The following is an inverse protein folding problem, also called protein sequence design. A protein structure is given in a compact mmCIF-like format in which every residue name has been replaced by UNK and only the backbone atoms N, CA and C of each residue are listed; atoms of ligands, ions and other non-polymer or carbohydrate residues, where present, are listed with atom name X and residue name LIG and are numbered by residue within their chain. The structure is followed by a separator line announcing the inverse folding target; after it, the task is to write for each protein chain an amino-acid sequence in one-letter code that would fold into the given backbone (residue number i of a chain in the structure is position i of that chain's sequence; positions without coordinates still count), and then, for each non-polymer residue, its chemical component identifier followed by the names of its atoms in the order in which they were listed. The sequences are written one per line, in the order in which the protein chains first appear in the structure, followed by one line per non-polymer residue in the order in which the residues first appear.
data_IF_179114297541
#
_entry.id   IF_179114297541
#
_cell.length_a   1.000
_cell.length_b   1.000
_cell.length_c   1.000
_cell.angle_alpha   90.00
_cell.angle_beta   90.00
_cell.angle_gamma   90.00
#
_symmetry.space_group_name_H-M   'P 1'
#
loop_
_entity.id
_entity.type
_entity.pdbx_description
1 polymer ?
#
# COMPACT_ATOMS: atom_id res chain seq x y z
N UNK A 1 13.42 25.03 36.82
CA UNK A 1 12.18 24.28 36.56
C UNK A 1 12.00 24.05 35.28
N UNK A 2 12.06 25.46 34.35
CA UNK A 2 11.78 25.35 32.63
C UNK A 2 12.60 24.91 31.72
N UNK A 3 14.27 25.09 32.48
CA UNK A 3 15.54 24.66 31.98
C UNK A 3 15.49 23.18 31.14
N UNK A 4 14.86 22.78 32.42
CA UNK A 4 14.88 21.00 32.69
C UNK A 4 13.61 20.28 31.90
N UNK A 5 12.49 21.29 31.44
CA UNK A 5 11.29 20.85 30.64
C UNK A 5 12.06 20.98 28.95
N UNK A 6 12.46 21.89 29.27
CA UNK A 6 13.09 22.06 27.45
C UNK A 6 14.21 20.95 27.49
N UNK A 7 15.37 20.48 28.10
CA UNK A 7 15.87 19.43 27.56
C UNK A 7 15.19 18.46 27.78
N UNK A 8 14.67 17.72 28.58
CA UNK A 8 13.54 16.64 28.15
C UNK A 8 12.79 16.36 26.85
N UNK A 9 12.04 17.38 26.75
CA UNK A 9 11.52 17.81 25.24
C UNK A 9 12.55 18.03 24.09
N UNK A 10 13.61 18.26 24.60
CA UNK A 10 14.44 18.01 23.40
C UNK A 10 15.18 16.78 22.94
N UNK A 11 15.65 15.59 23.93
CA UNK A 11 16.13 14.17 23.73
C UNK A 11 14.58 13.97 23.42
N UNK A 12 13.51 14.04 23.55
CA UNK A 12 12.36 13.17 23.17
C UNK A 12 12.11 13.39 22.04
N UNK A 13 12.09 14.91 21.34
CA UNK A 13 12.21 14.46 19.91
C UNK A 13 13.40 14.14 19.31
N UNK A 14 14.82 14.09 19.54
CA UNK A 14 15.69 13.59 19.03
C UNK A 14 15.59 11.88 19.03
N UNK A 15 14.79 11.25 19.91
CA UNK A 15 14.76 9.98 20.06
C UNK A 15 13.60 9.65 19.33
N UNK A 16 12.64 10.48 19.67
CA UNK A 16 11.63 10.26 18.41
C UNK A 16 11.89 10.60 16.69
N UNK A 17 12.56 11.30 16.50
CA UNK A 17 13.25 11.61 14.97
C UNK A 17 13.85 10.09 14.49
N UNK A 18 15.05 9.51 15.53
CA UNK A 18 15.70 8.13 15.63
C UNK A 18 14.93 6.74 15.42
N UNK A 19 13.31 7.04 15.98
CA UNK A 19 12.73 5.92 16.00
C UNK A 19 11.94 5.72 15.11
N UNK A 20 11.58 6.97 14.46
CA UNK A 20 10.35 6.93 12.81
C UNK A 20 11.89 6.61 12.15
N UNK A 21 12.84 6.60 12.03
CA UNK A 21 14.21 6.16 10.71
C UNK A 21 14.59 4.61 11.45
N UNK A 22 14.22 4.70 12.51
CA UNK A 22 14.42 2.88 12.80
C UNK A 22 13.25 2.33 12.30
N UNK A 23 12.14 2.48 12.06
CA UNK A 23 10.78 1.92 11.94
C UNK A 23 10.65 2.15 9.99
N UNK A 24 11.25 3.23 9.63
CA UNK A 24 11.21 3.56 8.30
C UNK A 24 12.54 2.69 6.94
N UNK A 25 13.37 2.05 7.92
CA UNK A 25 14.72 1.65 7.20
C UNK A 25 14.11 -0.47 7.04
N UNK A 26 13.74 -1.30 7.87
CA UNK A 26 13.44 -2.16 8.13
C UNK A 26 12.04 -2.21 6.89
N UNK A 27 11.43 -1.30 6.41
CA UNK A 27 10.86 -1.48 5.34
C UNK A 27 10.85 -1.03 4.51
N UNK A 28 12.02 -0.70 3.95
CA UNK A 28 12.28 -0.08 2.79
C UNK A 28 13.35 -1.11 1.93
N UNK A 29 13.72 -1.91 2.75
CA UNK A 29 15.33 -2.85 2.52
C UNK A 29 14.42 -4.68 1.84
N UNK A 30 13.21 -4.04 1.97
CA UNK A 30 12.29 -4.90 1.16
C UNK A 30 11.70 -4.72 0.12
N UNK A 31 11.92 -3.80 -0.33
CA UNK A 31 11.29 -2.91 -1.55
C UNK A 31 12.59 -3.09 -2.67
N UNK A 32 13.15 -3.57 -2.78
CA UNK A 32 14.84 -3.78 -3.52
C UNK A 32 15.23 -5.10 -3.70
N UNK A 33 14.71 -6.29 -3.00
CA UNK A 33 15.34 -7.35 -3.33
C UNK A 33 14.07 -8.63 -4.13
N UNK A 34 13.34 -8.31 -5.01
CA UNK A 34 12.29 -9.09 -5.78
C UNK A 34 12.35 -8.85 -7.15
N UNK A 35 13.31 -7.90 -7.66
CA UNK A 35 13.09 -8.49 -9.17
C UNK A 35 14.36 -9.01 -9.85
N UNK A 36 15.24 -10.08 -9.27
CA UNK A 36 16.07 -10.53 -9.44
C UNK A 36 15.80 -12.49 -8.90
N UNK A 37 14.63 -12.52 -8.41
CA UNK A 37 14.31 -14.14 -7.99
C UNK A 37 13.33 -14.73 -8.82
N UNK A 38 13.31 -14.67 -10.17
CA UNK A 38 12.13 -15.57 -11.09
C UNK A 38 12.58 -16.46 -12.45
N UNK A 39 13.77 -16.84 -12.08
CA UNK A 39 14.48 -17.93 -13.25
C UNK A 39 15.66 -18.97 -12.97
N UNK A 40 16.26 -19.11 -11.59
CA UNK A 40 16.90 -20.22 -11.50
C UNK A 40 16.94 -20.64 -9.95
N UNK A 41 15.67 -21.09 -9.43
CA UNK A 41 16.19 -22.13 -8.21
C UNK A 41 15.46 -22.99 -8.58
N UNK A 42 15.45 -23.90 -9.46
CA UNK A 42 14.95 -25.56 -9.97
C UNK A 42 16.50 -26.33 -9.92
N UNK A 43 17.66 -26.09 -9.54
CA UNK A 43 18.86 -26.98 -9.22
C UNK A 43 19.89 -26.38 -8.45
N UNK A 44 19.58 -26.07 -6.86
CA UNK A 44 20.56 -25.82 -5.71
C UNK A 44 20.36 -26.09 -4.54
N UNK A 45 19.30 -26.86 -4.75
CA UNK A 45 18.68 -27.70 -3.28
C UNK A 45 18.81 -29.62 -2.76
N UNK A 46 20.12 -29.97 -4.01
CA UNK A 46 19.87 -31.45 -3.87
C UNK A 46 20.20 -31.89 -2.68
N UNK A 47 22.01 -31.64 -3.41
CA UNK A 47 23.27 -32.48 -2.25
C UNK A 47 24.14 -31.54 -1.59
N UNK A 48 23.78 -30.26 -1.03
CA UNK A 48 24.62 -29.52 0.24
C UNK A 48 23.54 -28.98 1.45
N UNK A 49 22.51 -29.59 1.35
CA UNK A 49 21.25 -29.54 2.13
C UNK A 49 21.47 -30.66 3.15
N UNK A 50 22.18 -31.61 3.23
CA UNK A 50 21.60 -32.43 4.32
C UNK A 50 22.59 -32.82 5.61
N UNK A 51 23.29 -32.16 5.73
CA UNK A 51 23.97 -31.70 7.02
C UNK A 51 24.05 -30.43 7.81
N UNK A 52 23.71 -29.43 7.20
CA UNK A 52 23.61 -28.00 8.16
C UNK A 52 21.83 -27.61 8.21
N UNK A 53 21.19 -28.33 7.59
CA UNK A 53 19.13 -27.74 8.25
C UNK A 53 18.77 -28.84 9.12
N UNK A 54 19.41 -29.77 10.01
CA UNK A 54 19.14 -30.75 10.86
C UNK A 54 18.79 -29.66 12.32
N UNK A 55 19.87 -28.70 11.94
CA UNK A 55 19.54 -27.77 13.32
C UNK A 55 18.96 -26.37 13.23
N UNK A 56 18.21 -26.34 12.20
CA UNK A 56 17.66 -24.85 11.57
C UNK A 56 16.36 -25.00 11.05
N UNK A 57 15.74 -25.76 10.83
CA UNK A 57 14.13 -26.55 10.67
C UNK A 57 13.58 -26.28 11.70
N UNK A 58 12.63 -25.22 11.46
CA UNK A 58 11.35 -26.17 12.90
C UNK A 58 10.70 -27.80 12.26
N UNK A 59 10.94 -28.45 13.28
CA UNK A 59 10.52 -29.76 13.07
C UNK A 59 9.04 -29.54 12.13
N UNK A 60 8.54 -30.79 11.57
CA UNK A 60 7.32 -30.53 10.81
C UNK A 60 6.06 -30.03 11.63
N UNK A 61 6.17 -29.96 13.35
CA UNK A 61 5.17 -29.52 13.75
C UNK A 61 5.49 -27.82 13.48
N UNK A 62 6.30 -27.62 13.73
CA UNK A 62 6.96 -25.72 13.14
C UNK A 62 6.50 -25.39 11.67
N UNK A 63 6.63 -26.68 10.79
CA UNK A 63 6.11 -25.80 9.36
C UNK A 63 4.84 -25.79 9.15
N UNK A 64 3.94 -26.95 10.28
CA UNK A 64 2.61 -27.03 10.06
C UNK A 64 1.91 -25.17 10.87
N UNK A 65 2.64 -25.03 11.94
CA UNK A 65 2.57 -23.75 12.72
C UNK A 65 2.77 -22.49 11.72
N UNK A 66 3.86 -22.72 11.05
CA UNK A 66 3.74 -21.37 10.12
C UNK A 66 3.25 -21.23 9.05
N UNK A 67 2.51 -22.53 8.13
CA UNK A 67 1.68 -22.49 7.01
C UNK A 67 0.71 -22.10 7.65
N UNK A 68 -0.05 -22.07 8.92
CA UNK A 68 -1.46 -21.96 9.32
C UNK A 68 -1.42 -20.47 9.81
N UNK A 69 0.15 -19.65 10.42
CA UNK A 69 0.33 -18.05 10.18
C UNK A 69 0.41 -17.16 8.92
N UNK A 70 1.12 -18.41 8.08
CA UNK A 70 1.38 -17.54 6.59
C UNK A 70 -0.41 -17.32 6.47
N UNK A 71 -1.02 -18.28 5.91
CA UNK A 71 -2.25 -18.43 5.76
C UNK A 71 -2.87 -17.41 6.74
N UNK A 72 -3.44 -17.51 7.70
CA UNK A 72 -4.03 -16.43 8.22
C UNK A 72 -3.93 -15.23 7.70
N UNK A 73 -2.67 -14.60 7.93
CA UNK A 73 -1.67 -13.40 7.94
C UNK A 73 -2.41 -12.73 6.16
N UNK A 74 -1.98 -14.06 5.15
CA UNK A 74 -2.62 -13.62 3.68
C UNK A 74 -3.78 -12.79 3.89
N UNK A 75 -4.50 -13.57 4.43
CA UNK A 75 -6.11 -13.39 4.52
C UNK A 75 -7.02 -12.18 4.94
N UNK A 76 -6.01 -12.10 6.25
CA UNK A 76 -6.54 -10.75 7.17
C UNK A 76 -5.76 -9.46 6.80
N UNK A 77 -4.82 -9.31 5.73
CA UNK A 77 -4.08 -8.74 4.94
C UNK A 77 -5.26 -8.32 3.43
N UNK A 78 -5.64 -9.14 3.00
CA UNK A 78 -6.34 -8.93 2.02
C UNK A 78 -7.66 -8.40 2.64
N UNK A 79 -8.36 -8.33 3.32
CA UNK A 79 -9.61 -8.36 4.30
C UNK A 79 -9.21 -6.69 4.43
N UNK A 80 -8.33 -6.06 5.15
CA UNK A 80 -7.66 -4.64 5.84
C UNK A 80 -7.76 -4.16 4.07
N UNK A 81 -7.04 -4.33 3.09
CA UNK A 81 -6.77 -3.78 1.66
C UNK A 81 -8.16 -3.71 1.02
N UNK A 82 -9.28 -4.59 1.49
CA UNK A 82 -10.50 -5.06 0.42
C UNK A 82 -11.54 -3.25 1.31
N UNK A 83 -11.22 -3.38 2.49
CA UNK A 83 -11.82 -2.56 3.40
C UNK A 83 -12.00 -1.05 2.71
N UNK A 84 -10.92 -0.98 2.10
CA UNK A 84 -10.76 0.65 1.35
C UNK A 84 -11.10 0.79 -0.10
N UNK A 85 -11.31 -0.84 -0.69
CA UNK A 85 -11.05 -0.02 -2.48
C UNK A 85 -12.34 -0.26 -2.98
N UNK A 86 -13.74 -0.60 -2.05
CA UNK A 86 -15.00 -0.77 -2.95
C UNK A 86 -15.33 -1.28 -4.03
N UNK A 87 -14.53 -2.38 -3.56
CA UNK A 87 -14.84 -4.01 -4.77
C UNK A 87 -15.39 -5.20 -4.05
N UNK A 88 -17.15 -4.66 -3.96
CA UNK A 88 -18.25 -5.83 -3.81
C UNK A 88 -18.05 -7.33 -4.85
N UNK A 89 -17.92 -7.39 -5.72
CA UNK A 89 -17.09 -8.58 -6.43
C UNK A 89 -16.04 -9.24 -5.80
N UNK A 90 -15.29 -8.49 -6.02
CA UNK A 90 -14.01 -8.77 -5.13
C UNK A 90 -14.12 -9.33 -3.68
N UNK A 91 -14.78 -8.51 -2.91
CA UNK A 91 -15.06 -8.62 -1.58
C UNK A 91 -15.68 -10.38 -1.19
N UNK A 92 -16.66 -10.87 -2.33
CA UNK A 92 -17.25 -11.70 -2.37
C UNK A 92 -16.71 -12.67 -3.17
N UNK A 93 -15.82 -12.37 -3.43
CA UNK A 93 -14.71 -13.62 -3.89
C UNK A 93 -13.84 -14.06 -2.56
N UNK A 94 -13.26 -13.06 -1.86
CA UNK A 94 -12.56 -13.19 -1.01
C UNK A 94 -13.32 -14.13 0.60
N UNK A 95 -14.25 -13.96 0.26
CA UNK A 95 -15.50 -14.54 1.25
C UNK A 95 -15.45 -16.08 1.34
N UNK A 96 -15.80 -16.75 -0.68
CA UNK A 96 -15.36 -17.76 -0.48
C UNK A 96 -14.43 -18.13 -0.50
N UNK A 97 -12.98 -17.44 -0.82
CA UNK A 97 -11.32 -17.82 -0.36
C UNK A 97 -11.40 -18.25 1.02
N UNK A 98 -11.59 -17.16 1.78
CA UNK A 98 -11.72 -17.15 3.60
C UNK A 98 -12.06 -18.42 4.18
N UNK A 99 -13.47 -18.89 3.38
CA UNK A 99 -13.92 -20.33 3.52
C UNK A 99 -13.16 -21.14 3.34
N UNK A 100 -12.73 -21.24 1.92
CA UNK A 100 -11.36 -22.84 2.44
C UNK A 100 -10.04 -22.44 2.49
N UNK A 101 -10.00 -20.95 3.29
CA UNK A 101 -8.87 -20.97 4.20
C UNK A 101 -8.99 -21.94 5.93
N UNK A 102 -10.43 -21.44 5.96
CA UNK A 102 -11.04 -21.23 7.84
C UNK A 102 -11.08 -23.41 7.50
N UNK A 103 -11.17 -23.95 6.57
CA UNK A 103 -11.49 -25.14 5.96
C UNK A 103 -10.13 -26.00 6.39
N UNK A 104 -8.93 -24.97 5.23
CA UNK A 104 -7.48 -25.94 5.33
C UNK A 104 -6.45 -25.67 6.71
N UNK A 105 -7.11 -24.07 7.66
CA UNK A 105 -6.74 -24.29 9.01
C UNK A 105 -7.21 -25.31 10.44
N UNK A 106 -7.94 -25.59 9.88
CA UNK A 106 -9.00 -26.88 10.67
C UNK A 106 -7.87 -28.20 9.93
N UNK A 107 -8.11 -28.70 8.93
CA UNK A 107 -7.06 -29.42 8.35
C UNK A 107 -5.85 -29.60 8.96
N UNK A 108 -4.70 -28.33 8.69
CA UNK A 108 -3.67 -27.79 9.13
C UNK A 108 -3.41 -28.59 11.09
N UNK A 109 -4.91 -28.04 12.12
CA UNK A 109 -4.68 -27.78 13.10
C UNK A 109 -4.81 -29.65 13.83
N UNK A 110 -5.87 -30.36 12.85
CA UNK A 110 -6.28 -31.83 13.12
C UNK A 110 -4.54 -32.54 13.22
N UNK A 111 -3.88 -31.76 11.70
CA UNK A 111 -2.90 -32.32 11.29
C UNK A 111 -1.45 -32.06 12.54
N UNK A 112 -1.68 -31.30 13.03
CA UNK A 112 -0.56 -30.64 14.48
C UNK A 112 -0.86 -31.50 15.54
N UNK A 113 -1.88 -32.21 15.33
CA UNK A 113 -2.05 -32.94 17.10
C UNK A 113 -1.96 -34.39 16.68
N UNK A 114 -1.34 -34.93 15.30
CA UNK A 114 -1.15 -36.38 15.26
C UNK A 114 0.26 -36.58 15.88
N UNK A 115 0.01 -37.43 16.60
CA UNK A 115 0.88 -38.22 16.98
C UNK A 115 2.26 -38.98 15.82
N UNK A 116 1.51 -39.64 15.00
CA UNK A 116 2.55 -39.87 14.16
C UNK A 116 2.95 -39.03 13.07
N UNK A 117 4.16 -38.57 13.38
CA UNK A 117 5.26 -38.49 12.56
C UNK A 117 5.29 -38.48 11.31
N UNK A 118 5.13 -39.37 11.23
CA UNK A 118 5.60 -39.86 9.88
C UNK A 118 4.56 -39.66 8.13
N UNK A 119 3.15 -39.92 9.12
CA UNK A 119 1.93 -39.47 8.64
C UNK A 119 1.97 -37.82 8.16
N UNK A 120 2.35 -37.19 9.31
CA UNK A 120 2.61 -35.60 9.02
C UNK A 120 3.58 -35.23 7.76
N UNK A 121 4.68 -35.55 7.91
CA UNK A 121 5.81 -36.19 6.90
C UNK A 121 4.81 -36.27 5.73
N UNK A 122 4.02 -37.20 5.44
CA UNK A 122 3.52 -37.53 4.13
C UNK A 122 2.63 -36.33 3.51
N UNK A 123 1.75 -36.08 4.51
CA UNK A 123 0.37 -35.12 4.53
C UNK A 123 0.67 -33.53 4.04
N UNK A 124 1.87 -33.46 4.73
CA UNK A 124 2.36 -32.03 4.70
C UNK A 124 2.73 -31.21 3.47
N UNK A 125 3.00 -31.65 2.29
CA UNK A 125 3.28 -31.35 1.20
C UNK A 125 1.88 -30.99 0.19
N UNK A 126 1.04 -31.86 0.60
CA UNK A 126 -0.45 -31.37 -0.29
C UNK A 126 -1.11 -30.22 0.18
N UNK A 127 -0.66 -30.81 1.66
CA UNK A 127 -1.65 -28.85 2.29
C UNK A 127 -0.88 -27.77 2.44
N UNK A 128 0.60 -27.89 1.89
CA UNK A 128 1.28 -26.61 1.57
C UNK A 128 1.18 -26.18 0.53
N UNK A 129 0.68 -27.16 -0.53
CA UNK A 129 0.58 -27.13 -1.95
C UNK A 129 -1.09 -26.13 -1.80
N UNK A 130 -2.21 -26.94 -1.23
CA UNK A 130 -3.23 -26.05 -1.10
C UNK A 130 -3.18 -24.50 -0.35
N UNK A 131 -2.34 -24.69 0.26
CA UNK A 131 -2.59 -23.24 1.34
C UNK A 131 -1.45 -22.05 0.12
N UNK A 132 -0.61 -22.84 -0.19
CA UNK A 132 0.03 -21.59 -1.33
C UNK A 132 -0.75 -21.26 -2.47
N UNK A 133 -1.98 -21.96 -3.38
CA UNK A 133 -2.84 -21.77 -4.43
C UNK A 133 -3.73 -20.59 -3.23
N UNK A 134 -4.29 -20.52 -2.55
CA UNK A 134 -5.01 -19.85 -1.35
C UNK A 134 -4.31 -18.45 -1.29
N UNK A 135 -3.03 -18.42 -0.56
CA UNK A 135 -2.62 -17.39 -0.67
C UNK A 135 -2.23 -16.45 -1.76
N UNK A 136 -1.85 -17.72 -2.98
CA UNK A 136 -1.53 -16.81 -4.15
C UNK A 136 -2.71 -16.03 -4.80
N UNK A 137 -3.93 -16.46 -4.51
CA UNK A 137 -5.19 -16.25 -4.84
C UNK A 137 -5.46 -14.70 -4.03
N UNK A 138 -5.42 -14.62 -2.66
CA UNK A 138 -5.24 -13.71 -1.76
C UNK A 138 -4.72 -12.72 -2.33
N UNK A 139 -3.04 -12.64 -2.92
CA UNK A 139 -2.06 -11.88 -3.18
C UNK A 139 -2.91 -11.12 -4.40
N UNK A 140 -3.12 -11.94 -4.94
CA UNK A 140 -4.03 -11.24 -6.34
C UNK A 140 -5.31 -10.23 -6.49
N UNK A 141 -5.91 -10.74 -5.19
CA UNK A 141 -6.94 -9.67 -4.53
C UNK A 141 -6.47 -8.51 -3.83
N UNK A 142 -5.44 -8.91 -3.33
CA UNK A 142 -4.44 -7.49 -2.37
C UNK A 142 -3.58 -6.20 -3.70
N UNK A 143 -3.73 -6.89 -4.38
CA UNK A 143 -2.93 -6.52 -5.22
C UNK A 143 -4.15 -5.68 -6.16
N UNK A 144 -5.23 -6.27 -6.81
CA UNK A 144 -6.10 -5.52 -7.20
C UNK A 144 -7.17 -4.30 -6.30
N UNK A 145 -6.87 -4.99 -4.95
CA UNK A 145 -7.94 -4.02 -4.13
C UNK A 145 -6.48 -2.42 -3.84
N UNK A 146 -5.52 -2.94 -3.55
CA UNK A 146 -4.32 -1.93 -3.62
C UNK A 146 -4.18 -0.65 -4.85
N UNK A 147 -3.51 -1.37 -6.22
CA UNK A 147 -4.18 -0.59 -7.27
C UNK A 147 -5.71 0.11 -7.47
N UNK A 148 -6.66 -0.05 -7.15
CA UNK A 148 -7.95 0.63 -7.03
C UNK A 148 -7.73 1.78 -5.98
N UNK A 149 -7.55 1.90 -5.04
CA UNK A 149 -7.46 2.75 -3.88
C UNK A 149 -6.20 3.42 -4.43
N UNK A 150 -5.05 3.48 -5.09
CA UNK A 150 -4.17 4.83 -5.67
C UNK A 150 -4.33 4.77 -6.94
N UNK A 151 -5.76 4.82 -7.70
CA UNK A 151 -6.37 4.97 -8.88
C UNK A 151 -7.71 5.82 -8.54
N UNK A 152 -8.28 5.74 -7.73
CA UNK A 152 -9.54 5.97 -6.95
C UNK A 152 -8.90 7.75 -6.19
N UNK A 153 -7.70 7.85 -5.52
CA UNK A 153 -7.38 9.04 -4.99
C UNK A 153 -6.85 9.95 -5.96
N UNK A 154 -5.90 9.28 -7.10
CA UNK A 154 -5.64 10.14 -8.52
C UNK A 154 -6.38 10.76 -8.87
N UNK A 155 -7.86 10.12 -9.42
CA UNK A 155 -9.07 10.54 -9.88
C UNK A 155 -9.29 11.51 -9.28
N UNK A 156 -9.87 11.54 -7.67
CA UNK A 156 -10.27 12.63 -6.32
C UNK A 156 -9.59 13.91 -6.91
N UNK A 157 -8.13 13.78 -6.52
CA UNK A 157 -7.43 14.63 -6.81
C UNK A 157 -7.20 15.64 -7.94
N UNK A 158 -7.00 15.19 -9.14
CA UNK A 158 -6.99 15.74 -10.62
C UNK A 158 -8.83 16.24 -10.28
N UNK A 159 -9.82 15.77 -10.35
CA UNK A 159 -11.25 16.53 -9.81
C UNK A 159 -10.86 17.83 -9.03
N UNK A 160 -10.36 17.65 -8.29
CA UNK A 160 -10.28 18.91 -7.02
C UNK A 160 -8.92 20.04 -7.68
N UNK A 161 -8.26 19.37 -8.01
CA UNK A 161 -7.36 20.26 -8.65
C UNK A 161 -8.01 21.16 -10.17
N UNK A 162 -8.59 20.48 -11.13
CA UNK A 162 -9.92 20.93 -11.91
C UNK A 162 -10.36 22.47 -10.99
N UNK A 163 -11.33 21.70 -10.38
CA UNK A 163 -12.32 22.73 -9.05
C UNK A 163 -11.38 24.03 -8.90
N UNK A 164 -10.27 23.82 -8.59
CA UNK A 164 -9.61 24.85 -7.78
C UNK A 164 -9.19 26.05 -9.03
N UNK A 165 -8.84 24.87 -9.92
CA UNK A 165 -8.23 26.11 -11.34
C UNK A 165 -9.49 26.79 -11.87
N UNK A 166 -10.83 26.23 -11.88
CA UNK A 166 -11.67 26.92 -12.33
C UNK A 166 -12.22 28.44 -10.97
N UNK A 167 -12.09 28.22 -10.04
CA UNK A 167 -11.88 29.06 -8.87
C UNK A 167 -10.81 29.65 -8.56
N UNK A 168 -9.72 29.57 -8.89
CA UNK A 168 -8.56 30.14 -9.15
C UNK A 168 -8.37 31.22 -9.90
N UNK A 169 -9.25 30.40 -11.42
CA UNK A 169 -9.61 31.43 -12.37
C UNK A 169 -10.68 32.92 -12.30
N UNK A 170 -11.55 31.98 -11.69
CA UNK A 170 -12.64 33.20 -11.38
C UNK A 170 -12.35 34.27 -10.17
N UNK A 171 -11.35 33.70 -9.13
CA UNK A 171 -10.78 34.25 -8.90
C UNK A 171 -9.37 35.68 -9.33
N UNK A 172 -9.17 35.61 -10.14
CA UNK A 172 -7.95 36.56 -11.10
C UNK A 172 -9.21 37.56 -12.39
N UNK A 173 -10.15 36.95 -12.30
CA UNK A 173 -11.01 37.78 -13.22
C UNK A 173 -12.06 39.14 -12.84
N UNK A 174 -11.76 38.91 -11.70
CA UNK A 174 -12.17 40.12 -10.41
C UNK A 174 -11.38 41.64 -10.56
N UNK A 175 -10.22 41.31 -11.31
CA UNK A 175 -9.32 42.58 -11.93
C UNK A 175 -10.45 43.78 -12.24
N UNK A 176 -10.00 44.78 -11.17
CA UNK A 176 -11.41 45.93 -11.60
C UNK A 176 -11.94 46.34 -13.47
N UNK A 177 -12.17 46.91 -13.82
CA UNK A 177 -12.75 47.50 -14.93
C UNK A 177 -11.73 48.85 -15.12
N UNK A 178 -10.55 48.82 -15.01
CA UNK A 178 -9.91 49.77 -14.89
C UNK A 178 -8.91 49.74 -16.15
N UNK A 179 -9.42 48.79 -17.29
CA UNK A 179 -9.08 48.96 -18.45
C UNK A 179 -9.90 49.63 -19.18
N UNK A 180 -11.35 49.79 -19.26
CA UNK A 180 -12.23 50.73 -20.08
C UNK A 180 -12.32 51.88 -19.84
N UNK A 181 -12.27 51.89 -18.09
CA UNK A 181 -12.13 53.78 -17.82
C UNK A 181 -11.29 54.34 -18.23
N UNK A 182 -10.11 54.17 -18.44
CA UNK A 182 -8.56 54.68 -18.41
C UNK A 182 -8.26 54.67 -20.12
N UNK A 183 -9.05 53.89 -20.81
CA UNK A 183 -9.24 54.02 -22.22
C UNK A 183 -10.25 54.73 -22.73
N UNK A 184 -11.30 55.11 -22.11
CA UNK A 184 -12.63 55.71 -22.62
C UNK A 184 -11.56 57.63 -21.81
N UNK A 185 -11.47 57.78 -20.93
CA UNK A 185 -10.11 58.85 -19.78
C UNK A 185 -9.82 59.31 -21.10
N UNK A 186 -8.97 58.46 -21.83
CA UNK A 186 -7.86 58.79 -22.45
C UNK A 186 -8.11 59.44 -23.98
N UNK A 187 -9.14 58.67 -24.35
CA UNK A 187 -10.05 59.52 -25.60
C UNK A 187 -10.85 60.34 -25.56
N UNK A 188 -11.19 60.58 -24.32
CA UNK A 188 -11.84 61.83 -23.79
C UNK A 188 -11.10 62.99 -23.39
N UNK A 189 -9.83 62.78 -23.88
CA UNK A 189 -9.25 63.55 -23.32
C UNK A 189 -8.24 64.28 -24.64
N UNK A 190 -7.92 63.50 -25.77
CA UNK A 190 -7.63 63.31 -26.74
C UNK A 190 -8.79 64.36 -27.68
N UNK A 191 -9.64 64.00 -27.59
CA UNK A 191 -10.89 64.84 -28.78
C UNK A 191 -11.12 66.13 -27.71
N UNK A 192 -10.65 66.31 -26.37
CA UNK A 192 -10.73 67.82 -25.78
C UNK A 192 -9.76 68.54 -26.72
N UNK A 193 -8.74 68.00 -26.58
CA UNK A 193 -6.95 68.51 -26.97
C UNK A 193 -6.67 68.57 -28.63
N UNK A 194 -8.04 67.88 -29.65
CA UNK A 194 -8.12 68.22 -30.54
C UNK A 194 -8.41 69.24 -30.93
N UNK A 195 -7.33 70.29 -31.91
CA UNK A 195 -7.38 71.76 -32.20
C UNK A 195 -8.45 71.62 -33.38
N UNK A 196 -9.21 72.72 -33.55
CA UNK A 196 -10.06 72.80 -34.54
C UNK A 196 -9.62 73.14 -35.79
N UNK A 197 -9.97 72.10 -36.73
CA UNK A 197 -9.56 71.86 -37.84
C UNK A 197 -9.71 72.89 -38.93
N UNK A 198 -8.56 73.64 -38.79
CA UNK A 198 -8.86 74.52 -40.00
C UNK A 198 -9.32 74.71 -41.80
N UNK A 199 -10.64 74.69 -41.53
CA UNK A 199 -11.04 75.00 -43.22
C UNK A 199 -10.54 76.34 -44.16
#
# INVERSE_FOLDING_TARGET
METVGIILLLFFLIFATLATVAIVRTTRAVKRGVERRTAKARRIVEDQRLRARRFAQPGDIGALTQLRLDLRSSIDSTFEAMAHASLPEAAALLDRLNDHARTLDAELKLLEREPDKSRVSAQLPALTERAHRITHSADALRWAAQDRVHHSTGDDLASLTREIDIEATALRHWEPLQSGDDRDRERARELRNQPPSAG
#
